data_IF_061678258730
#
_entry.id   IF_061678258730
#
_cell.length_a   1.000
_cell.length_b   1.000
_cell.length_c   1.000
_cell.angle_alpha   90.00
_cell.angle_beta   90.00
_cell.angle_gamma   90.00
#
_symmetry.space_group_name_H-M   'P 1'
#
loop_
_entity.id
_entity.type
_entity.pdbx_description
1 polymer ?
#
# COMPACT_ATOMS: atom_id res chain seq x y z
N UNK A 1 13.23 -25.42 -23.11
CA UNK A 1 14.04 -25.16 -22.79
C UNK A 1 13.89 -23.67 -21.53
N UNK A 2 13.85 -23.86 -20.49
CA UNK A 2 13.37 -22.78 -19.49
C UNK A 2 14.50 -22.38 -18.90
N UNK A 3 15.33 -21.36 -19.45
CA UNK A 3 16.43 -20.60 -19.02
C UNK A 3 16.46 -20.46 -17.77
N UNK A 4 17.37 -20.48 -17.23
CA UNK A 4 17.21 -20.36 -15.45
C UNK A 4 16.93 -18.80 -15.29
N UNK A 5 15.67 -18.47 -14.88
CA UNK A 5 15.50 -17.02 -14.84
C UNK A 5 16.36 -15.43 -13.62
N UNK A 6 17.11 -16.50 -13.42
CA UNK A 6 18.44 -15.71 -12.78
C UNK A 6 19.32 -15.28 -13.74
N UNK A 7 19.41 -16.09 -14.50
CA UNK A 7 20.63 -15.86 -15.43
C UNK A 7 19.78 -15.27 -16.95
N UNK A 8 18.83 -15.29 -16.55
CA UNK A 8 18.66 -13.95 -18.28
C UNK A 8 18.06 -12.90 -17.26
N UNK A 9 17.98 -12.36 -15.77
CA UNK A 9 17.84 -11.39 -15.23
C UNK A 9 19.25 -10.75 -14.88
N UNK A 10 20.05 -11.24 -14.61
CA UNK A 10 21.34 -11.06 -15.15
C UNK A 10 22.24 -10.27 -16.04
N UNK A 11 21.62 -11.16 -17.25
CA UNK A 11 22.09 -11.23 -18.86
C UNK A 11 21.30 -9.38 -19.05
N UNK A 12 20.04 -9.34 -18.96
CA UNK A 12 18.98 -7.98 -18.89
C UNK A 12 19.60 -6.72 -18.55
N UNK A 13 20.22 -7.30 -17.01
CA UNK A 13 20.94 -6.00 -16.65
C UNK A 13 22.10 -5.57 -16.92
N UNK A 14 23.07 -6.71 -17.63
CA UNK A 14 24.33 -6.08 -18.11
C UNK A 14 24.04 -4.94 -20.10
N UNK A 15 23.19 -6.23 -20.24
CA UNK A 15 22.25 -5.68 -21.82
C UNK A 15 21.84 -3.64 -21.84
N UNK A 16 21.28 -3.99 -20.51
CA UNK A 16 20.12 -2.47 -20.50
C UNK A 16 20.87 -1.12 -20.41
N UNK A 17 19.95 -0.47 -21.42
CA UNK A 17 20.90 1.05 -21.53
C UNK A 17 20.76 1.38 -19.76
N UNK A 18 19.48 1.62 -19.04
CA UNK A 18 19.56 2.19 -17.73
C UNK A 18 19.24 1.32 -17.06
N UNK A 19 18.57 1.59 -15.83
CA UNK A 19 17.96 0.80 -15.13
C UNK A 19 17.74 2.15 -13.53
N UNK A 20 16.15 1.68 -12.88
CA UNK A 20 15.92 2.48 -11.95
C UNK A 20 15.63 1.41 -10.97
N UNK A 21 15.76 1.28 -9.83
CA UNK A 21 15.17 0.34 -8.64
C UNK A 21 14.19 0.81 -7.55
N UNK A 22 13.85 -0.02 -7.18
CA UNK A 22 12.25 0.37 -6.05
C UNK A 22 13.05 -0.32 -5.08
N UNK A 23 12.62 -0.08 -4.00
CA UNK A 23 13.08 -0.36 -2.44
C UNK A 23 12.01 0.05 -1.67
N UNK A 24 11.51 -1.34 -0.86
CA UNK A 24 10.58 -1.38 -0.15
C UNK A 24 10.54 -2.16 1.25
N UNK A 25 10.55 -1.84 2.42
CA UNK A 25 10.89 -2.87 3.56
C UNK A 25 9.74 -3.54 4.09
N UNK A 26 9.78 -5.04 4.00
CA UNK A 26 8.68 -5.78 4.60
C UNK A 26 9.08 -6.51 5.60
N UNK A 27 8.18 -6.81 6.90
CA UNK A 27 8.35 -8.04 8.21
C UNK A 27 7.92 -9.39 7.60
N UNK A 28 8.63 -10.42 7.21
CA UNK A 28 8.45 -11.70 6.72
C UNK A 28 8.04 -12.17 8.28
N UNK A 29 7.29 -13.21 7.89
CA UNK A 29 6.62 -14.55 8.75
C UNK A 29 7.48 -14.44 10.02
N UNK A 30 8.95 -14.93 9.82
CA UNK A 30 10.01 -14.76 10.82
C UNK A 30 10.58 -13.76 12.09
N UNK A 31 9.53 -12.82 11.46
CA UNK A 31 10.13 -11.57 12.29
C UNK A 31 11.52 -11.00 11.90
N UNK A 32 11.65 -11.44 10.24
CA UNK A 32 13.23 -10.93 9.82
C UNK A 32 12.17 -9.79 8.72
N UNK A 33 13.36 -8.20 8.80
CA UNK A 33 12.86 -7.39 8.28
C UNK A 33 13.39 -7.85 7.08
N UNK A 34 12.74 -7.42 5.61
CA UNK A 34 13.02 -7.99 4.22
C UNK A 34 12.81 -6.88 3.69
N UNK A 35 14.53 -6.33 2.92
CA UNK A 35 14.29 -5.38 1.55
C UNK A 35 14.11 -6.01 0.38
N UNK A 36 12.72 -5.77 -0.21
CA UNK A 36 12.15 -6.02 -1.23
C UNK A 36 12.79 -5.13 -2.45
N UNK A 37 14.02 -5.37 -3.64
CA UNK A 37 14.75 -4.51 -4.32
C UNK A 37 13.62 -4.98 -5.91
N UNK A 38 12.95 -3.93 -6.57
CA UNK A 38 13.01 -4.44 -7.78
C UNK A 38 13.84 -3.44 -8.71
N UNK A 39 14.10 -4.20 -9.95
CA UNK A 39 14.41 -3.29 -11.10
C UNK A 39 13.46 -2.81 -11.95
N UNK A 40 13.91 -1.62 -12.93
CA UNK A 40 13.02 -1.19 -13.84
C UNK A 40 14.20 -1.06 -15.22
N UNK A 41 14.47 -1.58 -15.85
CA UNK A 41 14.86 -1.72 -17.19
C UNK A 41 14.73 -1.07 -18.41
N UNK A 42 15.35 -0.47 -18.91
CA UNK A 42 15.58 0.04 -20.41
C UNK A 42 16.45 0.04 -20.97
N UNK A 43 16.24 -0.89 -22.30
CA UNK A 43 16.95 -1.37 -24.03
C UNK A 43 17.09 0.03 -24.71
N UNK A 44 18.18 -0.84 -25.71
CA UNK A 44 18.19 0.29 -26.97
C UNK A 44 16.81 0.58 -27.67
N UNK A 45 16.04 -0.14 -27.68
CA UNK A 45 14.74 -0.43 -28.79
C UNK A 45 13.82 0.73 -28.03
N UNK A 46 14.07 1.59 -26.16
CA UNK A 46 12.99 1.52 -25.95
C UNK A 46 11.74 0.73 -24.88
N UNK A 47 12.23 -0.67 -25.16
CA UNK A 47 11.30 -1.42 -24.72
C UNK A 47 12.20 -1.46 -22.98
N UNK A 48 11.06 -1.47 -22.12
CA UNK A 48 11.26 -2.05 -20.78
C UNK A 48 10.44 -3.13 -20.18
N UNK A 49 11.62 -3.51 -19.16
CA UNK A 49 11.17 -4.79 -18.48
C UNK A 49 11.35 -4.70 -16.59
N UNK A 50 10.13 -4.74 -16.07
CA UNK A 50 10.43 -4.73 -14.39
C UNK A 50 10.18 -5.85 -13.80
N UNK A 51 11.25 -5.85 -13.03
CA UNK A 51 11.56 -7.40 -12.01
C UNK A 51 11.64 -7.50 -10.92
N UNK A 52 11.30 -8.60 -10.14
CA UNK A 52 12.19 -8.75 -8.65
C UNK A 52 13.63 -8.91 -9.06
N UNK A 53 14.19 -8.15 -8.45
CA UNK A 53 15.95 -8.05 -8.62
C UNK A 53 16.21 -8.80 -7.27
N UNK A 54 15.55 -8.66 -5.96
CA UNK A 54 15.96 -9.91 -4.96
C UNK A 54 15.44 -9.42 -3.73
N UNK A 55 15.21 -10.47 -2.71
CA UNK A 55 14.95 -9.80 -1.45
C UNK A 55 16.18 -10.10 -0.06
N UNK A 56 16.39 -9.14 0.27
CA UNK A 56 17.67 -8.60 1.27
C UNK A 56 17.72 -8.86 2.43
N UNK A 57 17.67 -10.01 3.53
CA UNK A 57 17.45 -10.12 4.54
C UNK A 57 18.19 -8.90 5.57
N UNK A 58 17.37 -8.10 6.61
CA UNK A 58 17.87 -7.09 7.47
C UNK A 58 18.05 -7.77 8.69
N UNK A 59 19.08 -8.64 8.91
CA UNK A 59 19.43 -9.58 10.31
C UNK A 59 19.53 -8.56 11.23
N UNK A 60 19.59 -7.03 11.56
CA UNK A 60 19.79 -6.83 12.73
C UNK A 60 19.06 -5.27 13.11
N UNK A 61 18.85 -4.98 12.43
CA UNK A 61 18.40 -3.11 12.18
C UNK A 61 18.46 -3.08 10.56
N UNK A 62 16.88 -2.12 10.84
CA UNK A 62 16.59 -1.42 9.68
C UNK A 62 17.11 -0.07 9.23
N UNK A 63 18.24 0.42 9.85
CA UNK A 63 18.77 1.66 9.47
C UNK A 63 19.15 2.03 7.89
N UNK A 64 19.15 3.34 7.30
CA UNK A 64 19.43 3.38 6.06
C UNK A 64 20.86 3.25 6.01
N UNK A 65 21.96 2.93 6.73
CA UNK A 65 23.25 2.77 6.42
C UNK A 65 23.09 0.83 6.61
N UNK A 66 22.33 -0.03 6.93
CA UNK A 66 22.57 -1.33 6.91
C UNK A 66 21.35 -1.53 5.98
N UNK A 67 20.43 -0.61 5.43
CA UNK A 67 19.99 -0.74 3.95
C UNK A 67 21.10 -0.60 2.86
N UNK A 68 21.53 0.41 3.01
CA UNK A 68 22.62 0.88 2.08
C UNK A 68 23.70 -0.47 1.98
N UNK A 69 24.53 -0.74 2.75
CA UNK A 69 25.13 -1.48 3.00
C UNK A 69 24.83 -3.08 2.21
N UNK A 70 23.69 -3.87 2.29
CA UNK A 70 22.93 -4.83 1.65
C UNK A 70 22.72 -4.15 0.71
N UNK A 71 22.20 -3.09 0.29
CA UNK A 71 21.99 -2.94 -1.50
C UNK A 71 23.62 -3.11 -1.90
N UNK A 72 24.59 -2.34 -1.29
CA UNK A 72 25.87 -2.34 -2.44
C UNK A 72 26.39 -3.52 -2.48
N UNK A 73 26.16 -4.12 -1.55
CA UNK A 73 26.83 -5.45 -1.33
C UNK A 73 26.01 -6.52 -2.16
N UNK A 74 25.15 -6.51 -2.19
CA UNK A 74 24.76 -7.28 -3.42
C UNK A 74 24.80 -6.71 -4.80
N UNK A 75 24.55 -5.61 -5.21
CA UNK A 75 25.48 -5.24 -6.47
C UNK A 75 26.60 -5.17 -6.57
N UNK A 76 27.44 -5.19 -5.64
CA UNK A 76 28.96 -5.90 -6.41
C UNK A 76 28.90 -7.37 -6.28
N UNK A 77 28.33 -8.08 -5.70
CA UNK A 77 28.71 -9.38 -5.63
C UNK A 77 28.00 -9.88 -6.96
N UNK A 78 26.76 -9.19 -7.64
CA UNK A 78 26.36 -9.47 -8.82
C UNK A 78 26.93 -9.04 -9.78
N UNK A 79 27.72 -8.35 -9.79
CA UNK A 79 28.61 -7.35 -10.43
C UNK A 79 27.75 -5.95 -11.42
N UNK A 80 26.79 -5.72 -10.94
CA UNK A 80 25.30 -4.50 -11.49
C UNK A 80 26.36 -3.28 -11.74
N UNK A 81 26.34 -3.24 -13.02
CA UNK A 81 26.63 -1.83 -13.48
C UNK A 81 26.15 -0.43 -12.86
N UNK A 82 25.93 -0.04 -11.20
CA UNK A 82 26.01 1.10 -10.68
C UNK A 82 25.69 2.19 -11.41
N UNK A 83 26.67 2.72 -12.47
CA UNK A 83 27.15 3.87 -13.51
C UNK A 83 25.71 3.90 -14.65
N UNK A 84 25.22 2.99 -14.42
CA UNK A 84 23.61 2.76 -15.46
C UNK A 84 22.08 2.83 -14.34
N UNK A 85 22.38 3.23 -13.18
CA UNK A 85 21.55 3.84 -12.32
C UNK A 85 21.07 4.86 -12.59
N UNK A 86 19.73 5.02 -12.67
CA UNK A 86 19.29 6.78 -12.90
C UNK A 86 18.00 7.24 -11.82
N UNK A 87 17.21 6.17 -11.58
CA UNK A 87 16.83 6.49 -10.15
C UNK A 87 16.53 5.45 -8.93
N UNK A 88 15.97 5.76 -7.51
CA UNK A 88 16.19 5.20 -6.46
C UNK A 88 14.15 5.32 -6.21
N UNK A 89 13.38 4.66 -6.18
CA UNK A 89 12.25 4.68 -5.42
C UNK A 89 12.11 4.14 -3.96
N UNK A 90 11.75 4.77 -3.52
CA UNK A 90 11.34 4.32 -1.70
C UNK A 90 10.25 4.73 -1.32
N UNK A 91 9.46 3.95 -0.16
CA UNK A 91 8.20 4.42 0.65
C UNK A 91 8.20 6.13 1.81
N UNK A 92 9.33 6.37 1.09
CA UNK A 92 9.56 7.89 2.18
C UNK A 92 10.03 7.73 3.52
N UNK A 93 9.90 6.63 4.26
CA UNK A 93 10.38 6.22 5.47
C UNK A 93 11.63 7.23 5.77
N UNK A 94 11.81 7.30 6.90
CA UNK A 94 12.88 8.13 7.71
C UNK A 94 14.68 7.35 7.62
N UNK A 95 14.32 5.94 7.44
CA UNK A 95 15.37 5.33 7.00
C UNK A 95 15.56 5.01 5.74
N UNK A 96 14.65 5.16 4.88
CA UNK A 96 14.96 5.48 3.24
C UNK A 96 15.58 6.88 3.12
N UNK A 97 14.94 8.00 3.50
CA UNK A 97 15.18 9.27 2.60
C UNK A 97 15.38 10.26 3.75
N UNK A 98 16.06 10.22 4.83
CA UNK A 98 16.51 10.55 5.83
C UNK A 98 17.90 11.33 5.66
N UNK A 99 17.40 12.66 6.04
CA UNK A 99 19.01 13.93 5.27
C UNK A 99 20.01 13.45 5.41
N UNK A 100 20.60 13.06 6.51
CA UNK A 100 21.87 12.80 6.73
C UNK A 100 22.44 11.47 6.56
N UNK A 101 21.35 10.15 7.40
CA UNK A 101 21.43 8.92 8.23
C UNK A 101 20.91 8.10 6.94
N UNK A 102 19.92 8.31 6.02
CA UNK A 102 18.91 7.37 4.99
C UNK A 102 19.80 6.91 3.49
N UNK A 103 19.14 5.93 3.36
CA UNK A 103 19.50 4.71 2.47
C UNK A 103 19.74 6.01 1.44
N UNK A 104 19.25 6.79 0.78
CA UNK A 104 19.31 8.00 -0.13
C UNK A 104 20.67 8.62 -0.06
N UNK A 105 20.81 8.77 1.42
CA UNK A 105 21.77 10.09 1.57
C UNK A 105 23.23 9.26 1.54
N UNK A 106 23.21 8.05 2.06
CA UNK A 106 24.33 7.46 1.96
C UNK A 106 24.97 7.03 0.48
N UNK A 107 23.58 6.14 -0.55
CA UNK A 107 24.08 6.52 -1.96
C UNK A 107 24.58 7.22 -2.33
N UNK A 108 23.73 8.92 -1.89
CA UNK A 108 24.46 10.15 -3.20
C UNK A 108 25.80 10.70 -2.60
N UNK A 109 26.23 10.19 -1.15
CA UNK A 109 27.75 10.40 -0.26
C UNK A 109 28.45 9.13 -1.37
N UNK A 110 28.15 8.41 -1.97
CA UNK A 110 28.90 7.06 -2.61
C UNK A 110 29.64 7.71 -3.61
N UNK A 111 30.83 7.62 -3.83
CA UNK A 111 31.46 8.28 -5.00
C UNK A 111 31.13 6.98 -6.11
N UNK A 112 31.24 5.77 -6.13
CA UNK A 112 30.51 4.91 -6.99
C UNK A 112 29.11 4.89 -7.31
N UNK A 113 28.25 5.69 -6.82
CA UNK A 113 26.62 5.95 -7.51
C UNK A 113 26.84 7.13 -7.95
N UNK A 114 26.29 7.28 -9.65
CA UNK A 114 26.38 8.21 -9.97
C UNK A 114 24.92 9.15 -9.85
N UNK A 115 24.88 10.31 -10.75
CA UNK A 115 23.98 11.01 -10.25
C UNK A 115 22.21 10.28 -10.74
N UNK A 116 21.67 10.25 -9.56
CA UNK A 116 20.35 9.60 -9.74
C UNK A 116 18.98 10.57 -9.15
N UNK A 117 18.29 10.18 -9.49
CA UNK A 117 16.78 11.01 -9.07
C UNK A 117 16.07 9.97 -8.33
N UNK A 118 15.79 10.74 -6.95
CA UNK A 118 15.27 9.94 -5.78
C UNK A 118 13.24 9.98 -5.91
N UNK A 119 12.89 9.18 -6.00
CA UNK A 119 11.15 9.10 -5.97
C UNK A 119 10.80 8.50 -4.62
N UNK A 120 9.31 9.88 -4.15
CA UNK A 120 8.64 9.17 -2.87
C UNK A 120 7.76 8.21 -3.77
N UNK A 121 7.37 6.57 -3.37
CA UNK A 121 6.38 5.85 -4.07
C UNK A 121 5.57 6.35 -3.99
N UNK A 122 4.20 6.86 -4.85
CA UNK A 122 3.21 7.92 -5.42
C UNK A 122 2.01 7.40 -4.62
N UNK A 123 2.30 5.40 -4.34
CA UNK A 123 1.15 4.64 -3.58
C UNK A 123 1.04 5.46 -2.02
N UNK A 124 2.21 5.29 -2.10
CA UNK A 124 2.60 5.84 -0.12
C UNK A 124 2.04 6.78 0.38
N UNK A 125 2.12 8.01 -0.88
CA UNK A 125 1.88 9.40 -0.64
C UNK A 125 0.76 9.85 -0.67
N UNK A 126 -0.57 8.95 -1.64
CA UNK A 126 -1.45 8.77 -1.60
C UNK A 126 -2.39 8.49 -0.83
N UNK A 127 -1.38 7.30 0.05
CA UNK A 127 -2.24 7.00 1.47
C UNK A 127 -1.61 7.71 2.26
N UNK A 128 -0.91 8.54 2.39
CA UNK A 128 -0.43 9.96 3.19
C UNK A 128 -1.57 10.93 2.89
N UNK A 129 -1.39 11.50 1.81
CA UNK A 129 -2.71 12.45 1.69
C UNK A 129 -3.91 11.60 2.20
N UNK A 130 -4.00 10.59 2.26
CA UNK A 130 -5.76 9.99 2.57
C UNK A 130 -6.22 10.08 4.13
N UNK A 131 -5.15 10.14 4.60
CA UNK A 131 -5.26 10.40 5.97
C UNK A 131 -5.68 11.48 6.92
N UNK A 132 -4.75 12.36 6.11
CA UNK A 132 -5.16 13.88 5.98
C UNK A 132 -6.63 14.33 6.02
N UNK A 133 -7.57 13.25 5.40
CA UNK A 133 -8.92 13.48 4.44
C UNK A 133 -9.75 13.41 5.71
N UNK A 134 -9.85 14.61 6.76
CA UNK A 134 -10.26 15.21 7.98
C UNK A 134 -11.63 14.85 8.35
N UNK A 135 -12.41 13.07 8.54
CA UNK A 135 -13.84 12.82 8.78
C UNK A 135 -13.82 12.17 9.52
N UNK A 136 -13.08 12.75 11.02
CA UNK A 136 -13.39 11.62 12.37
C UNK A 136 -14.48 11.71 12.56
N UNK A 137 -15.70 12.13 12.26
CA UNK A 137 -16.87 12.10 12.65
C UNK A 137 -17.76 11.89 12.08
N UNK A 138 -17.31 11.24 11.03
CA UNK A 138 -17.77 9.53 10.37
C UNK A 138 -17.07 8.59 10.60
N UNK A 139 -15.87 8.78 10.11
CA UNK A 139 -15.40 7.45 10.55
C UNK A 139 -15.55 6.79 11.85
N UNK A 140 -15.48 7.89 13.11
CA UNK A 140 -15.10 7.49 14.22
C UNK A 140 -16.53 6.48 14.75
N UNK A 141 -17.98 6.82 14.12
CA UNK A 141 -19.04 6.67 15.13
C UNK A 141 -19.17 5.22 13.62
N UNK A 142 -19.34 4.96 12.57
CA UNK A 142 -18.82 4.19 11.56
C UNK A 142 -18.18 2.78 12.16
N UNK A 143 -16.50 3.01 12.49
CA UNK A 143 -15.97 1.98 13.25
C UNK A 143 -16.97 1.46 14.40
N UNK A 144 -17.29 2.42 15.80
CA UNK A 144 -17.81 1.70 17.13
C UNK A 144 -18.82 1.14 16.07
N UNK A 145 -19.87 1.56 15.82
CA UNK A 145 -21.04 1.00 15.14
C UNK A 145 -20.71 -0.34 14.82
N UNK A 146 -19.79 -0.92 13.44
CA UNK A 146 -19.38 -1.70 12.58
C UNK A 146 -18.44 -2.89 14.11
N UNK A 147 -18.13 -2.40 15.13
CA UNK A 147 -17.11 -3.10 16.30
C UNK A 147 -18.19 -3.64 16.98
N UNK A 148 -18.97 -2.61 17.85
CA UNK A 148 -20.00 -3.41 18.64
C UNK A 148 -21.11 -4.37 17.68
N UNK A 149 -21.27 -4.63 16.31
CA UNK A 149 -21.66 -5.44 16.29
C UNK A 149 -20.96 -6.66 15.81
N UNK A 150 -19.42 -6.58 15.58
CA UNK A 150 -18.84 -7.59 14.69
C UNK A 150 -17.89 -7.70 16.25
N UNK A 151 -17.34 -7.43 17.04
CA UNK A 151 -16.93 -8.09 18.15
C UNK A 151 -17.27 -8.72 19.27
N UNK A 152 -18.57 -9.30 19.67
CA UNK A 152 -19.67 -9.70 20.16
C UNK A 152 -19.96 -10.55 19.40
N UNK A 153 -19.59 -11.89 19.59
CA UNK A 153 -20.03 -13.70 18.64
C UNK A 153 -21.63 -13.21 18.50
N UNK A 154 -22.28 -13.40 20.02
CA UNK A 154 -24.07 -13.29 19.98
C UNK A 154 -24.57 -12.22 18.82
N UNK A 155 -23.96 -10.59 18.63
CA UNK A 155 -24.54 -9.72 17.90
C UNK A 155 -24.02 -10.10 16.63
N UNK A 156 -22.87 -10.55 16.25
CA UNK A 156 -22.65 -10.95 15.07
C UNK A 156 -23.08 -12.16 14.06
N UNK A 157 -23.52 -12.98 15.12
CA UNK A 157 -24.36 -14.34 14.29
C UNK A 157 -25.87 -13.61 14.54
N UNK A 158 -25.95 -12.93 15.23
CA UNK A 158 -27.83 -12.25 14.93
C UNK A 158 -27.76 -11.38 13.78
N UNK A 159 -26.69 -10.77 13.57
CA UNK A 159 -26.75 -9.69 12.65
C UNK A 159 -26.96 -9.95 11.31
N UNK A 160 -25.79 -11.30 11.23
CA UNK A 160 -25.58 -12.33 10.09
C UNK A 160 -27.39 -13.09 9.55
N UNK A 161 -27.96 -12.98 10.82
CA UNK A 161 -29.07 -13.77 10.18
C UNK A 161 -30.08 -13.13 10.01
N UNK A 162 -30.10 -11.67 10.35
CA UNK A 162 -31.25 -10.21 9.44
C UNK A 162 -30.56 -10.28 8.36
N UNK A 163 -29.39 -10.36 7.98
CA UNK A 163 -29.23 -9.92 7.01
C UNK A 163 -29.87 -11.35 5.78
N UNK A 164 -29.50 -11.69 6.12
CA UNK A 164 -30.24 -13.37 5.40
C UNK A 164 -31.74 -13.00 5.35
N UNK A 165 -32.25 -12.95 6.47
CA UNK A 165 -33.66 -12.94 6.18
C UNK A 165 -34.39 -11.54 5.20
N UNK A 166 -33.47 -10.43 5.37
CA UNK A 166 -33.75 -9.32 4.92
C UNK A 166 -33.17 -9.71 2.97
N UNK A 167 -32.61 -10.38 2.83
CA UNK A 167 -32.01 -10.28 1.56
C UNK A 167 -30.83 -9.24 0.85
N UNK A 168 -30.08 -9.29 1.98
CA UNK A 168 -29.00 -8.10 1.84
C UNK A 168 -28.32 -8.16 0.65
N UNK A 169 -27.54 -6.91 0.03
CA UNK A 169 -26.42 -7.08 -0.95
C UNK A 169 -25.49 -7.62 -0.03
N UNK A 170 -24.78 -8.14 0.76
CA UNK A 170 -23.90 -8.19 1.75
C UNK A 170 -24.10 -8.98 2.96
N UNK A 171 -23.88 -10.26 3.52
CA UNK A 171 -24.07 -11.05 4.16
C UNK A 171 -23.03 -10.82 5.49
N UNK A 172 -22.26 -9.75 5.39
CA UNK A 172 -20.98 -9.83 6.44
C UNK A 172 -20.54 -8.27 6.54
N UNK A 173 -20.40 -7.47 7.51
CA UNK A 173 -19.69 -6.38 7.53
C UNK A 173 -17.97 -6.76 8.07
N UNK A 174 -17.58 -5.53 7.11
CA UNK A 174 -15.95 -5.70 7.15
C UNK A 174 -15.70 -5.09 8.32
N UNK A 175 -14.54 -6.27 9.05
CA UNK A 175 -13.90 -5.13 10.24
C UNK A 175 -13.03 -4.28 9.86
N UNK A 176 -12.74 -3.11 10.67
CA UNK A 176 -11.77 -2.42 10.49
C UNK A 176 -10.23 -2.50 10.96
N UNK A 177 -9.31 -2.75 10.13
CA UNK A 177 -8.07 -2.29 10.19
C UNK A 177 -7.37 -1.17 10.19
N UNK A 178 -6.70 -0.80 11.22
CA UNK A 178 -6.09 0.77 10.61
C UNK A 178 -5.31 0.60 9.67
N UNK A 179 -4.32 -0.79 9.26
CA UNK A 179 -2.95 -0.60 8.28
C UNK A 179 -3.35 -0.71 6.93
N UNK A 180 -4.26 -0.44 6.22
CA UNK A 180 -4.36 -0.37 5.15
C UNK A 180 -5.58 0.07 4.60
N UNK A 181 -5.35 2.08 3.69
CA UNK A 181 -6.98 2.42 3.15
C UNK A 181 -7.76 2.09 2.53
N UNK A 182 -7.39 0.80 1.75
CA UNK A 182 -7.62 0.08 1.07
C UNK A 182 -9.08 -0.38 1.95
N UNK A 183 -8.79 -0.68 3.28
CA UNK A 183 -9.84 -1.27 4.01
C UNK A 183 -10.92 -0.22 4.31
N UNK A 184 -10.52 1.33 4.34
CA UNK A 184 -11.36 2.51 4.83
C UNK A 184 -12.77 2.50 3.77
N UNK A 185 -12.06 2.27 2.61
CA UNK A 185 -13.13 2.84 1.91
C UNK A 185 -14.56 1.51 1.06
N UNK A 186 -13.98 0.30 1.29
CA UNK A 186 -14.51 -0.94 1.59
C UNK A 186 -15.42 -0.66 2.69
N UNK A 187 -14.88 -0.77 3.79
CA UNK A 187 -16.05 -0.59 5.07
C UNK A 187 -17.22 0.69 4.66
N UNK A 188 -16.80 1.49 4.29
CA UNK A 188 -18.00 2.78 3.98
C UNK A 188 -18.49 2.19 3.10
N UNK A 189 -18.42 1.58 1.97
CA UNK A 189 -19.28 1.52 0.90
C UNK A 189 -20.27 0.17 1.34
N UNK A 190 -19.78 -0.89 2.35
CA UNK A 190 -20.19 -1.88 2.85
C UNK A 190 -21.38 -1.38 3.92
N UNK A 191 -20.92 -0.39 4.49
CA UNK A 191 -21.62 0.30 6.01
C UNK A 191 -22.82 1.03 5.51
N UNK A 192 -22.08 1.76 3.97
CA UNK A 192 -23.40 2.48 3.44
C UNK A 192 -24.91 1.78 2.89
N UNK A 193 -24.15 0.46 1.95
CA UNK A 193 -25.08 -0.67 1.59
C UNK A 193 -26.23 -1.14 2.26
N UNK A 194 -25.76 -1.63 3.41
CA UNK A 194 -26.01 -2.37 4.63
C UNK A 194 -27.24 -1.35 5.89
N UNK A 195 -26.94 -0.14 5.43
CA UNK A 195 -27.21 1.29 6.58
C UNK A 195 -28.88 1.01 6.97
N UNK A 196 -29.83 0.44 6.09
CA UNK A 196 -31.09 -0.03 6.59
C UNK A 196 -31.34 -1.13 7.53
N UNK A 197 -30.69 -2.23 7.48
CA UNK A 197 -30.21 -3.49 7.93
C UNK A 197 -29.23 -2.78 9.48
N UNK A 198 -28.67 -2.50 9.67
CA UNK A 198 -27.91 -1.37 10.55
C UNK A 198 -28.99 -0.78 11.63
N UNK A 199 -29.43 0.32 11.04
CA UNK A 199 -30.66 1.11 11.53
C UNK A 199 -31.35 -0.28 12.26
N UNK A 200 -31.94 -1.41 11.41
CA UNK A 200 -32.61 -2.06 12.56
C UNK A 200 -32.51 -3.21 13.14
N UNK A 201 -31.05 -3.08 13.28
CA UNK A 201 -30.31 -4.17 14.08
C UNK A 201 -30.37 -3.31 14.90
N UNK A 202 -29.89 -1.95 15.48
CA UNK A 202 -29.94 -0.91 16.12
C UNK A 202 -30.70 -0.72 17.03
N UNK A 203 -32.05 -0.86 16.37
CA UNK A 203 -33.59 -0.29 16.76
C UNK A 203 -34.33 -1.41 17.50
N UNK A 204 -33.45 -2.94 16.94
CA UNK A 204 -33.93 -4.12 17.36
C UNK A 204 -33.37 -4.19 19.62
N UNK A 205 -32.41 -3.47 19.31
CA UNK A 205 -31.17 -3.18 20.99
C UNK A 205 -31.68 -1.99 21.50
N UNK A 206 -32.66 -1.50 21.20
CA UNK A 206 -32.93 0.18 21.87
C UNK A 206 -31.90 0.86 21.84
N UNK A 207 -30.96 1.00 20.86
CA UNK A 207 -29.82 2.01 20.39
C UNK A 207 -30.11 2.99 20.01
N UNK A 208 -29.71 4.28 20.30
CA UNK A 208 -29.82 5.57 19.34
C UNK A 208 -29.45 5.45 18.15
N UNK A 209 -30.28 5.94 17.25
CA UNK A 209 -30.54 6.06 15.73
C UNK A 209 -30.41 7.19 14.60
N UNK A 210 -30.62 8.02 15.61
CA UNK A 210 -30.79 9.20 15.20
C UNK A 210 -29.69 10.08 14.59
N UNK A 211 -28.09 9.98 14.61
CA UNK A 211 -27.29 10.25 13.79
C UNK A 211 -27.33 9.47 12.03
N UNK A 212 -28.03 8.27 12.31
CA UNK A 212 -27.76 7.59 11.13
C UNK A 212 -29.30 8.20 10.52
N UNK A 213 -30.03 8.92 10.79
CA UNK A 213 -31.41 9.48 10.01
C UNK A 213 -30.63 10.70 9.77
N UNK A 214 -29.86 11.85 10.46
CA UNK A 214 -29.50 13.11 9.68
C UNK A 214 -28.70 12.98 9.02
N UNK A 215 -29.87 13.97 7.99
CA UNK A 215 -29.07 14.21 6.32
C UNK A 215 -28.01 14.85 6.21
N UNK A 216 -27.49 15.49 6.95
CA UNK A 216 -26.03 16.57 7.02
C UNK A 216 -25.01 15.10 7.06
N UNK A 217 -25.00 14.66 8.10
CA UNK A 217 -24.11 13.01 8.25
C UNK A 217 -24.11 12.42 7.31
N UNK A 218 -25.45 12.18 6.68
CA UNK A 218 -25.31 10.90 5.59
C UNK A 218 -24.85 11.21 4.40
N UNK A 219 -25.01 12.62 4.06
CA UNK A 219 -24.33 13.58 2.72
C UNK A 219 -22.96 13.01 3.23
N UNK A 220 -22.01 13.62 4.41
CA UNK A 220 -20.87 13.23 4.89
C UNK A 220 -20.07 12.36 4.45
N UNK A 221 -21.21 11.06 4.94
CA UNK A 221 -21.06 9.22 4.64
C UNK A 221 -20.62 9.28 2.83
N UNK A 222 -21.62 9.43 2.47
CA UNK A 222 -21.76 8.95 1.20
C UNK A 222 -20.79 9.58 0.61
N UNK A 223 -20.29 11.16 0.70
CA UNK A 223 -19.30 11.76 0.02
C UNK A 223 -18.11 11.23 0.09
N UNK A 224 -17.36 11.07 1.55
CA UNK A 224 -16.86 10.15 1.94
C UNK A 224 -16.43 8.76 1.22
N UNK A 225 -17.12 7.96 1.30
CA UNK A 225 -17.52 6.79 0.57
C UNK A 225 -16.91 6.79 -0.62
N UNK A 226 -17.75 7.92 -1.33
CA UNK A 226 -17.08 8.00 -2.98
C UNK A 226 -15.79 8.58 -3.16
N UNK A 227 -15.15 9.61 -2.56
CA UNK A 227 -13.87 9.42 -2.36
C UNK A 227 -12.87 8.51 -2.31
N UNK A 228 -13.19 7.78 -1.01
CA UNK A 228 -12.21 6.44 -0.19
C UNK A 228 -12.45 5.83 -1.52
N UNK A 229 -13.85 5.49 -2.08
CA UNK A 229 -13.60 4.33 -3.59
C UNK A 229 -12.75 4.59 -4.79
N UNK A 230 -12.89 6.73 -5.50
CA UNK A 230 -12.22 7.04 -6.31
C UNK A 230 -10.34 6.73 -5.95
N UNK A 231 -10.35 7.14 -4.47
CA UNK A 231 -8.43 6.55 -4.29
C UNK A 231 -8.53 5.58 -4.08
N UNK A 232 -9.20 4.31 -4.17
CA UNK A 232 -8.82 2.96 -3.79
C UNK A 232 -8.74 2.40 -5.39
N UNK A 233 -9.55 2.76 -6.28
CA UNK A 233 -9.54 2.71 -7.37
C UNK A 233 -8.01 2.78 -8.00
N UNK A 234 -7.78 4.09 -7.60
CA UNK A 234 -6.48 4.74 -8.01
C UNK A 234 -4.99 4.12 -7.50
N UNK A 235 -5.52 3.60 -6.39
CA UNK A 235 -4.38 3.23 -5.38
C UNK A 235 -3.75 1.56 -6.23
N UNK A 236 -5.07 0.81 -6.33
CA UNK A 236 -4.81 -0.37 -7.28
C UNK A 236 -4.45 0.02 -8.84
N UNK A 237 -5.08 0.38 -9.54
CA UNK A 237 -4.52 0.85 -10.68
C UNK A 237 -2.87 1.44 -10.84
N UNK A 238 -2.53 2.40 -9.94
CA UNK A 238 -1.21 1.96 -9.66
C UNK A 238 -0.28 1.17 -9.46
N UNK A 239 -1.02 -0.28 -8.83
CA UNK A 239 0.06 -1.22 -8.62
C UNK A 239 0.09 -2.15 -9.83
N UNK A 240 -0.45 -1.79 -10.96
CA UNK A 240 -0.98 -2.68 -11.99
C UNK A 240 0.64 -2.66 -12.77
N UNK A 241 0.47 -4.03 -13.15
CA UNK A 241 1.93 -4.07 -14.18
C UNK A 241 1.63 -3.35 -15.08
N UNK A 242 2.62 -2.80 -15.99
CA UNK A 242 2.59 -1.52 -17.16
C UNK A 242 1.75 -0.21 -17.13
N UNK A 243 1.57 -0.19 -15.86
CA UNK A 243 0.79 1.24 -15.48
C UNK A 243 1.83 2.30 -15.13
N UNK A 244 2.01 3.06 -15.85
CA UNK A 244 2.84 3.95 -15.65
C UNK A 244 2.10 5.53 -15.22
N UNK A 245 2.05 6.56 -14.64
CA UNK A 245 1.38 7.41 -14.35
C UNK A 245 1.32 8.54 -15.49
N UNK A 246 1.81 8.06 -16.73
CA UNK A 246 1.41 8.63 -17.77
C UNK A 246 0.55 8.10 -18.62
N UNK A 247 0.32 6.97 -17.58
CA UNK A 247 -1.40 6.39 -19.02
C UNK A 247 -2.04 6.52 -17.91
N UNK A 248 -2.70 7.33 -16.83
CA UNK A 248 -2.89 7.60 -16.03
C UNK A 248 -3.84 8.70 -15.80
N UNK A 249 -3.00 9.87 -16.36
CA UNK A 249 -3.38 11.27 -16.71
C UNK A 249 -4.34 11.41 -18.20
#
# INVERSE_FOLDING_TARGET
>A
MSDNLTDQLDRDLAECKWFSIQCDESIDSSSTAQLMVFVRMVFKDFSTKEELLTLLPLKTTTRGVDIYNAVKEFFNIKNIPLQKLVSITTDGAPAMTGRHVGFIAHCKSDPAFPKFVQYHCIIHQQALCAKVIGFEHVMTPVVRIINSIRFKAKQHRSFKVLLEELSAEYRDLLLHTDIRWLSRGRILLRFLSLLSEIKEFMKSRDEDTSMLEDTAWLLDLAFLTDITGKLNNLNRALQGKGKTVADMI
#
